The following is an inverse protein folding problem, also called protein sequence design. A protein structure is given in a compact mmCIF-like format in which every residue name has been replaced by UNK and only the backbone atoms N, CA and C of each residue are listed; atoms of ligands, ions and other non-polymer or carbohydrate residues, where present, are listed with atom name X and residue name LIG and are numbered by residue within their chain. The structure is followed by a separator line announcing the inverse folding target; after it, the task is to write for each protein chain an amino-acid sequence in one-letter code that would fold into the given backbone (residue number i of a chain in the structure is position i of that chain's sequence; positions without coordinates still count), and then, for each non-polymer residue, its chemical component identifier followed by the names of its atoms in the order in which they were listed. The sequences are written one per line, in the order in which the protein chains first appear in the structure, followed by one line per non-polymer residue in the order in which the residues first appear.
data_IF_019120833211
#
_entry.id   IF_019120833211
#
_cell.length_a   1.000
_cell.length_b   1.000
_cell.length_c   1.000
_cell.angle_alpha   90.00
_cell.angle_beta   90.00
_cell.angle_gamma   90.00
#
_symmetry.space_group_name_H-M   'P 1'
#
loop_
_entity.id
_entity.type
_entity.pdbx_description
1 polymer ?
#
# COMPACT_ATOMS: atom_id res chain seq x y z
N UNK A 1 3.49 31.17 88.88
CA UNK A 1 2.05 31.74 89.48
C UNK A 1 2.15 32.41 87.99
N UNK A 2 0.92 32.93 87.98
CA UNK A 2 0.24 33.72 86.96
C UNK A 2 0.69 34.11 85.54
N UNK A 3 -0.09 33.69 84.07
CA UNK A 3 -1.06 34.06 84.12
C UNK A 3 -1.51 35.31 83.00
N UNK A 4 -1.98 34.92 81.31
CA UNK A 4 -2.53 36.42 80.75
C UNK A 4 -1.93 35.81 79.35
N UNK A 5 -2.86 34.82 78.81
CA UNK A 5 -4.19 35.89 78.03
C UNK A 5 -4.02 35.67 76.89
N UNK A 6 -4.88 35.59 75.43
CA UNK A 6 -4.94 36.41 74.35
C UNK A 6 -6.37 35.72 73.66
N UNK A 7 -7.30 36.95 73.38
CA UNK A 7 -8.73 36.26 72.98
C UNK A 7 -8.13 36.70 71.15
N UNK A 8 -8.95 35.67 70.45
CA UNK A 8 -8.86 35.39 69.31
C UNK A 8 -10.02 36.04 68.60
N UNK A 9 -10.49 37.32 68.42
CA UNK A 9 -12.12 37.44 67.66
C UNK A 9 -11.77 37.54 66.34
N UNK A 10 -13.13 37.02 65.54
CA UNK A 10 -13.36 36.77 64.46
C UNK A 10 -13.17 37.49 63.40
N UNK A 11 -13.14 37.55 62.31
CA UNK A 11 -13.59 38.24 60.95
C UNK A 11 -13.75 36.85 60.35
N UNK A 12 -14.78 37.46 59.85
CA UNK A 12 -15.60 36.59 58.19
C UNK A 12 -15.40 37.31 57.48
N UNK A 13 -14.69 36.98 56.16
CA UNK A 13 -14.50 37.24 54.81
C UNK A 13 -15.41 36.60 54.05
N UNK A 14 -16.56 36.51 53.33
CA UNK A 14 -17.29 36.13 52.82
C UNK A 14 -16.49 36.51 50.66
N UNK A 15 -15.79 35.24 50.80
CA UNK A 15 -14.99 35.01 49.47
C UNK A 15 -16.29 34.51 48.20
N UNK A 16 -16.74 35.07 47.48
CA UNK A 16 -17.63 35.08 46.12
C UNK A 16 -16.74 33.98 45.29
N UNK A 17 -17.04 32.48 45.59
CA UNK A 17 -16.06 31.59 44.53
C UNK A 17 -16.84 31.80 43.32
N UNK A 18 -16.65 32.31 42.50
CA UNK A 18 -16.88 32.10 41.09
C UNK A 18 -16.78 30.79 40.58
N UNK A 19 -17.54 29.82 40.44
CA UNK A 19 -17.38 28.67 40.32
C UNK A 19 -16.31 28.57 38.56
N UNK A 20 -15.16 28.32 38.70
CA UNK A 20 -14.82 27.83 37.34
C UNK A 20 -15.44 26.48 37.15
N UNK A 21 -16.52 26.24 35.68
CA UNK A 21 -16.85 25.19 34.80
C UNK A 21 -16.29 23.90 35.27
N UNK A 22 -16.53 23.25 35.41
CA UNK A 22 -15.16 21.73 35.40
C UNK A 22 -14.91 21.58 34.11
N UNK A 23 -13.23 21.75 33.84
CA UNK A 23 -13.12 21.76 32.61
C UNK A 23 -14.01 20.26 31.92
N UNK A 24 -14.35 20.23 31.07
CA UNK A 24 -14.55 19.03 29.96
C UNK A 24 -13.62 17.94 29.71
N UNK A 25 -13.70 17.04 30.43
CA UNK A 25 -13.10 15.81 29.90
C UNK A 25 -12.48 16.02 28.15
N UNK A 26 -11.23 16.14 27.81
CA UNK A 26 -10.59 15.91 26.82
C UNK A 26 -11.62 14.99 26.12
N UNK A 27 -12.45 15.70 24.84
CA UNK A 27 -12.79 14.72 23.84
C UNK A 27 -11.82 13.57 23.72
N UNK A 28 -12.45 12.24 24.09
CA UNK A 28 -11.49 11.44 23.30
C UNK A 28 -11.24 11.42 22.56
N UNK A 29 -9.53 11.38 22.29
CA UNK A 29 -8.93 11.65 21.17
C UNK A 29 -9.03 10.88 20.33
N UNK A 30 -9.83 11.31 19.18
CA UNK A 30 -9.88 10.36 17.65
C UNK A 30 -8.36 9.31 17.36
N UNK A 31 -9.18 7.92 17.79
CA UNK A 31 -8.18 6.85 17.34
C UNK A 31 -7.76 6.74 15.86
N UNK A 32 -8.64 7.62 15.28
CA UNK A 32 -8.80 7.51 13.67
C UNK A 32 -9.30 6.02 13.12
N UNK A 33 -9.62 5.19 13.81
CA UNK A 33 -10.01 3.88 14.01
C UNK A 33 -11.94 3.88 13.80
N UNK A 34 -12.13 5.03 13.79
CA UNK A 34 -13.67 5.35 13.62
C UNK A 34 -13.70 5.37 12.23
N UNK A 35 -14.78 4.90 11.34
CA UNK A 35 -14.84 5.54 10.08
C UNK A 35 -15.67 6.94 10.06
N UNK A 36 -14.96 8.08 9.64
CA UNK A 36 -15.64 9.12 9.22
C UNK A 36 -16.84 8.83 8.27
N UNK A 37 -18.33 9.59 8.88
CA UNK A 37 -19.94 9.77 7.77
C UNK A 37 -18.75 10.22 6.53
N UNK A 38 -18.48 11.29 6.15
CA UNK A 38 -18.12 12.00 5.16
C UNK A 38 -16.88 10.88 4.46
N UNK A 39 -16.15 9.95 4.94
CA UNK A 39 -15.12 9.06 3.56
C UNK A 39 -16.57 8.33 3.00
N UNK A 40 -17.95 7.53 3.25
CA UNK A 40 -18.94 7.12 2.59
C UNK A 40 -19.37 7.90 1.23
N UNK A 41 -19.67 9.35 1.89
CA UNK A 41 -20.18 10.26 1.36
C UNK A 41 -19.12 10.53 -0.13
N UNK A 42 -17.49 10.66 0.29
CA UNK A 42 -16.15 11.03 -0.99
C UNK A 42 -16.01 9.46 -1.51
N UNK A 43 -16.43 8.52 -1.18
CA UNK A 43 -16.91 7.11 -1.97
C UNK A 43 -17.79 6.98 -2.94
N UNK A 44 -19.33 7.23 -2.31
CA UNK A 44 -19.90 7.37 -3.54
C UNK A 44 -19.66 8.50 -4.54
N UNK A 45 -19.39 9.66 -4.12
CA UNK A 45 -19.07 10.65 -4.88
C UNK A 45 -18.00 10.31 -5.99
N UNK A 46 -17.16 9.92 -5.72
CA UNK A 46 -16.25 9.67 -6.57
C UNK A 46 -17.01 7.88 -7.54
N UNK A 47 -17.85 7.61 -7.10
CA UNK A 47 -18.63 6.48 -8.17
C UNK A 47 -18.95 6.53 -9.09
N UNK A 48 -19.94 8.53 -8.51
CA UNK A 48 -20.74 8.62 -9.61
C UNK A 48 -19.82 9.29 -10.49
N UNK A 49 -18.99 10.08 -9.93
CA UNK A 49 -17.88 11.05 -10.79
C UNK A 49 -17.38 10.03 -11.87
N UNK A 50 -17.30 8.94 -11.92
CA UNK A 50 -16.23 8.19 -12.67
C UNK A 50 -17.45 7.25 -13.96
N UNK A 51 -18.72 6.97 -13.28
CA UNK A 51 -19.80 6.94 -14.32
C UNK A 51 -20.28 7.47 -15.08
N UNK A 52 -20.33 9.06 -14.50
CA UNK A 52 -21.06 9.67 -15.85
C UNK A 52 -19.51 9.79 -16.86
N UNK A 53 -17.89 10.23 -16.15
CA UNK A 53 -17.27 10.04 -17.50
C UNK A 53 -17.03 8.92 -18.18
N UNK A 54 -17.51 8.13 -17.90
CA UNK A 54 -17.39 6.51 -18.86
C UNK A 54 -18.44 6.80 -20.14
N UNK A 55 -19.69 7.10 -19.38
CA UNK A 55 -20.93 7.76 -20.44
C UNK A 55 -20.56 8.37 -21.44
N UNK A 56 -19.90 9.69 -20.98
CA UNK A 56 -19.25 10.82 -21.64
C UNK A 56 -18.51 10.31 -22.48
N UNK A 57 -17.35 9.96 -21.97
CA UNK A 57 -16.11 9.34 -23.14
C UNK A 57 -16.57 8.22 -24.06
N UNK A 58 -17.63 7.64 -23.95
CA UNK A 58 -18.87 6.50 -24.65
C UNK A 58 -19.39 7.54 -25.30
N UNK A 59 -20.31 8.39 -25.09
CA UNK A 59 -21.07 9.51 -26.36
C UNK A 59 -19.71 9.80 -27.22
N UNK A 60 -18.62 10.15 -26.84
CA UNK A 60 -17.99 11.12 -27.62
C UNK A 60 -16.94 10.14 -28.58
N UNK A 61 -16.67 9.29 -28.24
CA UNK A 61 -16.15 8.15 -29.03
C UNK A 61 -17.19 7.58 -29.99
N UNK A 62 -18.42 7.36 -29.62
CA UNK A 62 -19.85 7.14 -30.27
C UNK A 62 -19.85 7.90 -31.35
N UNK A 63 -19.88 9.25 -31.50
CA UNK A 63 -19.94 10.49 -32.58
C UNK A 63 -18.43 10.46 -33.60
N UNK A 64 -17.04 10.01 -32.79
CA UNK A 64 -16.00 10.48 -34.25
C UNK A 64 -16.40 8.40 -34.55
N UNK A 65 -17.03 7.26 -34.64
CA UNK A 65 -17.02 6.55 -34.95
C UNK A 65 -15.90 5.12 -34.58
N UNK A 66 -15.92 5.67 -33.26
CA UNK A 66 -14.92 4.88 -32.89
C UNK A 66 -15.69 3.74 -31.77
N UNK A 67 -14.92 2.53 -31.51
CA UNK A 67 -15.84 1.95 -30.68
C UNK A 67 -15.02 1.86 -29.20
N UNK A 68 -15.61 2.20 -28.17
CA UNK A 68 -15.46 2.60 -26.90
C UNK A 68 -14.99 1.17 -26.08
N UNK A 69 -13.19 0.96 -25.83
CA UNK A 69 -13.08 0.33 -25.08
C UNK A 69 -13.38 0.07 -23.39
N UNK A 70 -13.89 0.79 -22.71
CA UNK A 70 -14.53 0.78 -21.75
C UNK A 70 -15.81 1.42 -21.60
N UNK A 71 -16.55 0.50 -21.06
CA UNK A 71 -18.39 1.13 -20.85
C UNK A 71 -18.70 0.78 -19.51
N UNK A 72 -19.97 1.43 -19.08
CA UNK A 72 -20.29 1.14 -17.81
C UNK A 72 -21.04 -0.36 -17.75
N UNK A 73 -21.21 -0.81 -19.12
CA UNK A 73 -21.36 -2.30 -19.03
C UNK A 73 -20.37 -3.31 -18.97
N UNK A 74 -19.09 -3.12 -18.95
CA UNK A 74 -17.73 -3.76 -19.40
C UNK A 74 -16.29 -3.13 -18.07
N UNK A 75 -17.39 -2.74 -17.32
CA UNK A 75 -16.99 -1.91 -15.94
C UNK A 75 -16.53 -3.50 -15.62
N UNK A 76 -15.30 -3.74 -14.63
CA UNK A 76 -15.06 -4.31 -13.76
C UNK A 76 -15.07 -3.37 -12.12
N UNK A 77 -15.44 -4.19 -11.47
CA UNK A 77 -15.62 -3.89 -9.75
C UNK A 77 -14.52 -4.80 -8.93
N UNK A 78 -13.29 -4.30 -8.88
CA UNK A 78 -12.06 -4.94 -7.62
C UNK A 78 -12.75 -4.69 -6.48
N UNK A 79 -12.77 -5.77 -5.42
CA UNK A 79 -13.28 -5.37 -4.01
C UNK A 79 -12.46 -6.17 -3.26
N UNK A 80 -12.76 -5.36 -1.95
CA UNK A 80 -11.98 -6.19 -0.94
C UNK A 80 -11.94 -7.18 -0.32
N UNK A 81 -10.60 -7.99 -0.30
CA UNK A 81 -10.57 -9.23 -0.26
C UNK A 81 -11.48 -9.58 1.16
N UNK A 82 -11.41 -9.80 2.50
CA UNK A 82 -12.63 -10.12 3.33
C UNK A 82 -14.01 -10.05 2.96
N UNK A 83 -14.34 -9.18 1.87
CA UNK A 83 -15.51 -9.19 1.18
C UNK A 83 -15.97 -10.37 0.65
N UNK A 84 -15.69 -11.08 -0.38
CA UNK A 84 -15.07 -11.76 -1.25
C UNK A 84 -15.72 -13.44 -0.62
N UNK A 85 -16.51 -14.11 -1.43
CA UNK A 85 -16.67 -15.08 -0.63
C UNK A 85 -15.66 -16.19 -0.86
N UNK A 86 -16.00 -17.58 0.01
CA UNK A 86 -14.61 -18.36 0.19
C UNK A 86 -14.27 -18.59 -0.97
N UNK A 87 -15.29 -19.42 -2.26
CA UNK A 87 -15.04 -19.86 -3.13
C UNK A 87 -14.16 -18.86 -3.98
N UNK A 88 -14.36 -17.35 -4.01
CA UNK A 88 -13.49 -16.15 -4.93
C UNK A 88 -11.71 -16.46 -4.35
N UNK A 89 -11.78 -16.51 -2.77
CA UNK A 89 -10.84 -16.12 -2.49
C UNK A 89 -9.65 -17.24 -2.60
N UNK A 90 -10.39 -18.77 -2.72
CA UNK A 90 -10.12 -19.69 -2.74
C UNK A 90 -9.62 -19.84 -4.45
N UNK A 91 -10.35 -19.55 -5.21
CA UNK A 91 -9.57 -19.01 -6.56
C UNK A 91 -8.39 -17.99 -6.98
N UNK A 92 -8.74 -17.06 -6.21
CA UNK A 92 -7.19 -15.83 -6.10
C UNK A 92 -6.07 -16.42 -5.39
N UNK A 93 -6.17 -17.76 -4.22
CA UNK A 93 -4.85 -18.27 -3.60
C UNK A 93 -4.49 -19.02 -4.29
N UNK A 94 -5.09 -19.83 -5.63
CA UNK A 94 -5.00 -21.18 -6.49
C UNK A 94 -4.66 -20.52 -7.47
N UNK A 95 -4.73 -19.14 -7.83
CA UNK A 95 -4.24 -18.67 -9.12
C UNK A 95 -2.56 -18.58 -8.56
N UNK A 96 -2.47 -17.52 -7.40
CA UNK A 96 -0.85 -17.35 -7.29
C UNK A 96 -0.31 -18.23 -7.29
N UNK A 97 -0.41 -19.72 -6.33
CA UNK A 97 -0.10 -20.86 -6.47
C UNK A 97 0.11 -20.89 -7.85
N UNK A 98 -0.31 -21.56 -9.08
CA UNK A 98 -0.41 -21.59 -10.19
C UNK A 98 0.63 -20.95 -10.82
N UNK A 99 0.95 -19.45 -10.59
CA UNK A 99 1.90 -18.66 -10.96
C UNK A 99 3.26 -19.30 -10.55
N UNK A 100 3.34 -19.25 -9.43
CA UNK A 100 4.39 -19.88 -8.50
C UNK A 100 5.02 -20.76 -8.82
N UNK A 101 3.98 -21.80 -9.82
CA UNK A 101 4.62 -23.09 -10.42
C UNK A 101 5.05 -23.24 -11.95
N UNK A 102 4.89 -22.41 -12.67
CA UNK A 102 4.79 -21.74 -13.83
C UNK A 102 6.40 -21.53 -13.79
N UNK A 103 7.24 -21.72 -15.16
CA UNK A 103 8.67 -21.60 -15.55
C UNK A 103 8.84 -20.28 -15.59
N UNK A 104 10.00 -19.29 -15.21
CA UNK A 104 10.23 -17.75 -15.16
C UNK A 104 10.43 -17.66 -16.64
N UNK A 105 10.72 -16.66 -17.16
CA UNK A 105 10.81 -15.93 -18.19
C UNK A 105 11.72 -15.01 -18.36
N UNK A 106 11.85 -14.51 -17.52
CA UNK A 106 13.66 -13.64 -17.13
C UNK A 106 14.44 -14.82 -17.06
N UNK A 107 15.73 -14.45 -17.98
CA UNK A 107 16.69 -15.50 -18.88
C UNK A 107 17.52 -15.49 -17.18
N UNK A 108 18.10 -16.87 -16.78
CA UNK A 108 19.27 -16.93 -15.74
C UNK A 108 20.39 -16.18 -15.92
N UNK A 109 20.87 -15.71 -17.33
CA UNK A 109 21.74 -15.13 -16.83
C UNK A 109 21.66 -13.16 -16.49
N UNK A 110 20.14 -13.71 -16.23
CA UNK A 110 19.30 -12.17 -15.90
C UNK A 110 19.57 -11.77 -14.15
N UNK A 111 18.50 -13.07 -13.84
CA UNK A 111 18.38 -13.45 -12.22
C UNK A 111 18.43 -14.93 -12.49
N UNK A 112 19.56 -15.53 -11.91
CA UNK A 112 19.11 -17.57 -11.37
C UNK A 112 18.83 -17.50 -10.73
N UNK A 113 17.97 -16.78 -9.63
CA UNK A 113 17.03 -16.75 -8.47
C UNK A 113 15.89 -17.12 -9.06
N UNK A 114 15.20 -16.47 -10.49
CA UNK A 114 14.16 -16.49 -10.53
C UNK A 114 13.96 -18.43 -10.97
N UNK A 115 12.74 -18.97 -10.24
CA UNK A 115 12.41 -19.77 -10.45
C UNK A 115 11.38 -20.35 -11.12
N UNK A 116 10.16 -18.76 -10.74
CA UNK A 116 8.73 -19.08 -11.48
C UNK A 116 8.44 -17.85 -11.93
N UNK A 117 6.88 -17.76 -12.50
CA UNK A 117 6.57 -16.68 -13.05
C UNK A 117 5.78 -15.83 -12.08
N UNK A 118 5.69 -16.06 -11.09
CA UNK A 118 5.78 -15.43 -9.45
C UNK A 118 7.20 -14.48 -9.39
N UNK A 119 8.07 -14.89 -9.47
CA UNK A 119 9.62 -14.22 -9.20
C UNK A 119 9.86 -13.42 -10.60
N UNK A 120 9.33 -13.32 -12.07
CA UNK A 120 9.89 -12.85 -12.67
C UNK A 120 8.99 -10.99 -12.03
N UNK A 121 7.97 -11.35 -11.46
CA UNK A 121 7.23 -9.69 -11.15
C UNK A 121 8.44 -9.38 -9.82
N UNK A 122 8.93 -10.59 -9.17
CA UNK A 122 9.54 -10.10 -8.01
C UNK A 122 11.11 -9.24 -8.16
N UNK A 123 11.94 -10.28 -9.75
CA UNK A 123 13.27 -9.50 -10.36
C UNK A 123 12.57 -8.19 -11.04
N UNK A 124 11.80 -8.38 -11.82
CA UNK A 124 11.29 -6.23 -11.95
C UNK A 124 11.46 -5.44 -11.36
N UNK A 125 10.86 -6.01 -10.02
CA UNK A 125 10.69 -4.79 -8.78
C UNK A 125 11.69 -4.24 -8.04
N UNK A 126 13.02 -5.82 -7.60
CA UNK A 126 14.27 -5.41 -7.79
C UNK A 126 14.85 -4.37 -8.03
N UNK A 127 14.98 -4.54 -9.76
CA UNK A 127 15.89 -3.84 -10.28
C UNK A 127 15.22 -2.69 -10.81
N UNK A 128 13.98 -2.27 -10.65
CA UNK A 128 13.70 -0.87 -10.67
C UNK A 128 13.81 0.21 -9.22
N UNK A 129 13.50 -0.60 -8.18
CA UNK A 129 12.76 -0.01 -6.62
C UNK A 129 13.32 1.58 -6.68
N UNK A 130 14.79 1.72 -7.20
CA UNK A 130 15.33 3.28 -7.08
C UNK A 130 14.99 4.39 -7.81
N UNK A 131 13.94 3.86 -9.00
CA UNK A 131 13.36 4.79 -10.08
C UNK A 131 11.71 4.41 -9.97
N UNK A 132 10.92 4.14 -9.18
CA UNK A 132 9.85 3.52 -8.75
C UNK A 132 9.15 4.05 -7.31
N UNK A 133 9.97 4.31 -6.89
CA UNK A 133 9.52 5.07 -5.37
C UNK A 133 10.08 6.18 -4.94
N UNK A 134 9.42 6.83 -4.08
CA UNK A 134 9.45 8.82 -4.19
C UNK A 134 10.00 9.13 -5.19
N UNK A 135 9.16 8.66 -6.51
CA UNK A 135 9.35 9.09 -8.06
C UNK A 135 7.92 9.39 -8.90
N UNK A 136 7.72 10.46 -9.61
CA UNK A 136 6.58 10.89 -10.26
C UNK A 136 5.96 9.55 -11.17
N UNK A 137 7.00 8.41 -11.15
CA UNK A 137 6.66 7.29 -11.71
C UNK A 137 5.68 6.04 -10.57
N UNK A 138 5.78 6.39 -9.62
CA UNK A 138 5.18 4.81 -8.35
C UNK A 138 4.16 5.12 -8.70
N UNK A 139 3.16 5.91 -8.37
CA UNK A 139 1.89 5.75 -8.99
C UNK A 139 1.41 4.62 -10.22
N UNK A 140 1.54 5.58 -11.12
CA UNK A 140 1.33 4.89 -12.52
C UNK A 140 1.98 3.43 -12.90
N UNK A 141 3.15 3.52 -12.50
CA UNK A 141 4.05 2.03 -12.79
C UNK A 141 3.41 0.58 -11.45
N UNK A 142 3.10 1.13 -10.50
CA UNK A 142 2.62 0.13 -9.31
C UNK A 142 0.74 -0.28 -9.98
N UNK A 143 0.24 0.50 -10.17
CA UNK A 143 -0.70 0.30 -11.03
C UNK A 143 -0.71 -0.41 -11.63
N UNK A 144 0.10 -0.33 -12.90
CA UNK A 144 0.43 -1.15 -14.17
C UNK A 144 0.79 -2.76 -13.83
N UNK A 145 2.28 -2.33 -12.87
CA UNK A 145 2.77 -3.76 -12.04
C UNK A 145 1.19 -4.82 -11.60
N UNK A 146 0.29 -4.07 -10.31
CA UNK A 146 -0.78 -4.70 -10.14
C UNK A 146 -1.95 -5.57 -11.53
N UNK A 147 -1.78 -4.49 -12.44
CA UNK A 147 -2.87 -4.90 -13.53
C UNK A 147 -1.65 -6.11 -14.37
N UNK A 148 -0.66 -5.79 -14.66
CA UNK A 148 -0.34 -6.83 -15.03
C UNK A 148 -0.29 -8.53 -14.56
N UNK A 149 -0.16 -8.29 -13.15
CA UNK A 149 0.37 -9.40 -12.43
C UNK A 149 -0.89 -9.99 -12.73
N UNK A 150 -2.48 -9.32 -11.99
CA UNK A 150 -4.15 -9.94 -12.29
C UNK A 150 -3.63 -10.76 -13.72
N UNK A 151 -3.33 -9.80 -14.94
CA UNK A 151 -3.40 -10.28 -16.16
C UNK A 151 -2.74 -12.13 -16.33
N UNK A 152 -1.51 -11.92 -15.64
CA UNK A 152 -0.43 -13.04 -15.54
C UNK A 152 -1.69 -14.10 -14.54
N UNK A 153 -2.15 -14.10 -13.52
CA UNK A 153 -3.23 -14.66 -12.82
C UNK A 153 -4.45 -15.63 -14.00
N UNK A 154 -5.06 -14.36 -14.69
CA UNK A 154 -6.42 -14.77 -15.40
C UNK A 154 -5.56 -15.43 -16.64
N UNK A 155 -4.76 -14.99 -17.40
CA UNK A 155 -4.26 -15.09 -18.89
C UNK A 155 -3.64 -16.56 -18.94
N UNK A 156 -2.76 -16.94 -17.81
CA UNK A 156 -1.66 -17.78 -17.44
C UNK A 156 -2.41 -19.08 -16.86
N UNK A 157 -3.39 -18.80 -15.56
CA UNK A 157 -3.82 -19.60 -14.34
C UNK A 157 -5.09 -19.61 -14.89
N UNK A 158 -5.54 -18.75 -15.56
CA UNK A 158 -7.64 -19.30 -15.31
C UNK A 158 -8.05 -18.79 -14.34
N UNK A 159 -7.55 -17.36 -13.61
CA UNK A 159 -8.52 -16.66 -12.62
C UNK A 159 -9.50 -15.95 -13.73
N UNK A 160 -10.78 -16.44 -13.23
CA UNK A 160 -11.66 -15.89 -13.20
C UNK A 160 -12.00 -14.41 -13.09
N UNK A 161 -11.22 -14.11 -11.47
CA UNK A 161 -11.78 -12.91 -10.73
C UNK A 161 -10.53 -12.05 -11.04
N UNK A 162 -10.88 -11.02 -10.37
CA UNK A 162 -9.58 -9.69 -10.57
C UNK A 162 -9.40 -9.32 -9.10
N UNK A 163 -8.41 -8.47 -9.21
CA UNK A 163 -7.31 -8.64 -8.23
C UNK A 163 -7.90 -7.92 -7.17
N UNK A 164 -8.39 -8.29 -5.83
CA UNK A 164 -8.54 -7.76 -4.47
C UNK A 164 -7.68 -7.11 -4.07
N UNK A 165 -8.53 -5.91 -3.35
CA UNK A 165 -7.62 -5.00 -2.36
C UNK A 165 -7.58 -5.29 -0.94
N UNK A 166 -6.98 -4.88 0.05
CA UNK A 166 -6.58 -5.01 1.42
C UNK A 166 -7.22 -3.38 1.97
N UNK A 167 -8.25 -3.19 2.46
CA UNK A 167 -8.73 -2.06 3.22
C UNK A 167 -8.46 -2.02 4.53
N UNK A 168 -7.12 -1.59 4.80
CA UNK A 168 -6.19 -1.20 6.16
C UNK A 168 -6.83 -1.24 7.20
N UNK A 169 -8.40 0.20 7.34
CA UNK A 169 -8.37 0.80 8.30
C UNK A 169 -9.30 -0.68 9.78
N UNK A 170 -10.14 -1.66 7.96
CA UNK A 170 -11.29 -2.29 8.75
C UNK A 170 -10.55 -3.54 9.80
N UNK A 171 -9.03 -3.58 9.58
CA UNK A 171 -8.42 -4.65 10.47
C UNK A 171 -7.30 -4.36 11.19
N UNK A 172 -7.10 -2.78 11.18
CA UNK A 172 -5.60 -2.05 11.74
C UNK A 172 -4.83 -2.52 12.92
N UNK A 173 -6.51 -2.74 13.93
CA UNK A 173 -6.27 -3.18 15.39
C UNK A 173 -5.13 -4.39 15.59
N UNK A 174 -5.53 -5.30 14.58
CA UNK A 174 -5.72 -7.05 14.43
C UNK A 174 -5.37 -7.43 13.37
N UNK A 175 -4.70 -7.07 12.25
CA UNK A 175 -4.47 -7.65 10.99
C UNK A 175 -3.74 -8.48 10.83
N UNK A 176 -3.44 -9.60 11.58
CA UNK A 176 -3.44 -10.95 11.74
C UNK A 176 -4.45 -11.62 11.39
N UNK A 177 -5.67 -11.33 12.45
CA UNK A 177 -6.91 -11.66 12.42
C UNK A 177 -8.13 -11.27 11.38
N UNK A 178 -7.63 -10.91 10.45
CA UNK A 178 -8.16 -10.63 9.28
C UNK A 178 -8.30 -11.56 8.61
N UNK A 179 -9.58 -11.69 7.46
CA UNK A 179 -9.78 -12.99 6.42
C UNK A 179 -8.46 -12.88 5.26
N UNK A 180 -7.41 -11.98 5.26
CA UNK A 180 -5.62 -12.08 4.91
C UNK A 180 -4.93 -12.89 5.47
N UNK A 181 -4.77 -12.98 6.57
CA UNK A 181 -3.60 -13.36 7.19
C UNK A 181 -4.21 -14.59 8.86
N UNK A 182 -5.19 -14.85 8.98
CA UNK A 182 -6.10 -15.59 9.76
C UNK A 182 -5.70 -17.12 9.62
N UNK A 183 -4.78 -17.47 9.08
CA UNK A 183 -4.49 -18.85 8.31
C UNK A 183 -5.92 -19.76 8.07
N UNK A 184 -6.60 -19.53 7.52
CA UNK A 184 -7.46 -20.38 7.15
C UNK A 184 -6.95 -20.82 5.70
N UNK A 185 -7.71 -21.87 5.19
CA UNK A 185 -7.57 -22.51 3.86
C UNK A 185 -7.50 -21.33 2.52
N UNK A 186 -8.46 -19.87 2.88
CA UNK A 186 -9.00 -19.11 1.90
C UNK A 186 -7.64 -17.71 2.62
N UNK A 187 -7.00 -18.00 3.28
CA UNK A 187 -6.18 -16.80 3.50
C UNK A 187 -4.89 -16.82 2.93
N UNK A 188 -4.04 -15.79 2.92
CA UNK A 188 -2.79 -15.57 2.07
C UNK A 188 -1.77 -15.92 3.19
N UNK A 189 -1.76 -17.04 3.65
CA UNK A 189 -1.53 -17.65 5.28
C UNK A 189 -1.73 -17.16 5.94
N UNK A 190 -0.90 -17.46 7.46
CA UNK A 190 -1.12 -17.14 8.73
C UNK A 190 -0.02 -15.76 8.85
N UNK A 191 0.08 -15.22 10.37
CA UNK A 191 1.55 -14.75 10.70
C UNK A 191 2.55 -16.02 11.05
N UNK A 192 3.76 -15.25 11.38
CA UNK A 192 4.66 -16.20 11.28
C UNK A 192 4.89 -16.38 13.04
N UNK A 193 5.62 -17.92 13.38
CA UNK A 193 5.96 -18.37 14.16
C UNK A 193 6.49 -17.06 15.27
N UNK A 194 5.64 -16.87 16.83
CA UNK A 194 6.48 -15.32 17.46
C UNK A 194 7.50 -16.09 18.20
N UNK A 195 8.53 -15.06 17.86
CA UNK A 195 9.88 -14.92 18.24
C UNK A 195 10.15 -13.99 19.02
N UNK A 196 10.73 -13.47 20.31
CA UNK A 196 10.76 -12.46 20.84
C UNK A 196 11.90 -11.58 20.07
N UNK A 197 11.40 -10.66 19.64
CA UNK A 197 12.33 -9.27 19.65
C UNK A 197 12.37 -7.64 19.90
N UNK A 198 12.52 -6.85 19.17
CA UNK A 198 12.55 -5.58 19.46
C UNK A 198 11.63 -4.92 18.17
N UNK A 199 11.36 -5.33 16.95
CA UNK A 199 10.96 -4.72 15.81
C UNK A 199 12.04 -5.05 14.78
N UNK A 200 11.76 -4.13 13.53
CA UNK A 200 12.68 -3.88 12.63
C UNK A 200 13.00 -2.77 12.34
N UNK A 201 14.30 -2.69 11.78
CA UNK A 201 15.13 -1.41 11.82
C UNK A 201 15.29 -0.98 10.59
N UNK A 202 14.58 0.09 10.01
CA UNK A 202 15.16 0.80 8.71
C UNK A 202 16.32 1.22 8.29
N UNK A 203 17.34 0.56 7.29
CA UNK A 203 18.62 1.08 7.31
C UNK A 203 18.30 1.93 5.76
N UNK A 204 18.75 2.79 5.81
CA UNK A 204 18.96 3.87 4.26
C UNK A 204 19.45 2.81 3.34
N UNK A 205 19.03 2.67 1.55
CA UNK A 205 19.57 2.67 1.09
C UNK A 205 21.07 2.91 0.91
N UNK A 206 21.98 2.05 0.37
CA UNK A 206 23.41 2.18 -0.14
C UNK A 206 23.52 3.77 -1.10
N UNK A 207 23.72 4.85 -0.54
CA UNK A 207 24.40 5.62 -1.10
C UNK A 207 22.99 6.80 -1.21
N UNK A 208 22.14 6.51 -0.01
CA UNK A 208 20.88 7.45 0.22
C UNK A 208 22.03 7.83 1.91
N UNK A 209 21.30 9.31 1.86
CA UNK A 209 21.64 9.95 3.14
C UNK A 209 20.60 9.22 4.35
N UNK A 210 20.51 9.11 5.56
CA UNK A 210 19.07 9.16 6.99
C UNK A 210 19.60 8.84 7.83
N UNK A 211 19.12 8.72 9.07
CA UNK A 211 19.67 7.94 9.73
C UNK A 211 18.61 6.50 10.31
N UNK A 212 19.02 5.76 11.00
CA UNK A 212 17.83 4.15 11.43
C UNK A 212 16.55 4.59 11.82
N UNK A 213 15.39 4.47 11.36
CA UNK A 213 14.30 4.20 11.81
C UNK A 213 13.97 2.89 12.66
N UNK A 214 13.83 2.54 14.07
CA UNK A 214 13.40 1.70 14.52
C UNK A 214 11.60 1.52 14.91
N UNK A 215 11.03 0.34 14.61
CA UNK A 215 9.85 0.34 13.98
C UNK A 215 9.16 -0.85 15.24
N UNK A 216 8.31 -0.50 15.94
CA UNK A 216 7.06 -1.37 16.64
C UNK A 216 7.87 -2.90 16.43
N UNK A 217 8.09 -3.61 17.29
CA UNK A 217 7.54 -5.43 16.72
C UNK A 217 6.44 -5.69 16.61
N UNK A 218 5.91 -6.27 15.88
CA UNK A 218 4.41 -7.15 15.48
C UNK A 218 4.24 -8.36 16.73
N UNK A 219 3.75 -9.32 16.33
CA UNK A 219 3.00 -10.61 17.39
C UNK A 219 3.76 -11.40 16.21
N UNK A 220 4.54 -11.86 15.49
CA UNK A 220 5.28 -13.06 14.86
C UNK A 220 6.96 -12.93 14.63
N UNK A 221 7.01 -12.51 13.61
CA UNK A 221 8.62 -12.70 13.57
C UNK A 221 9.57 -13.75 12.68
N UNK A 222 8.91 -15.14 12.43
CA UNK A 222 9.20 -16.53 12.79
C UNK A 222 8.42 -17.01 11.09
N UNK A 223 8.85 -18.75 10.71
CA UNK A 223 8.11 -18.68 9.56
C UNK A 223 6.59 -18.63 9.64
N UNK A 224 6.11 -18.63 8.52
CA UNK A 224 4.51 -19.01 8.61
C UNK A 224 4.18 -19.99 8.59
N UNK A 225 3.54 -20.78 9.17
CA UNK A 225 2.89 -21.92 9.48
C UNK A 225 1.60 -22.63 8.78
N UNK A 226 0.72 -21.59 8.84
CA UNK A 226 -0.63 -21.73 8.23
C UNK A 226 -0.82 -21.61 7.30
N UNK A 227 -2.52 -21.93 6.56
CA UNK A 227 -2.48 -21.29 5.39
C UNK A 227 -1.73 -21.77 4.21
N UNK A 228 -2.24 -21.62 2.93
CA UNK A 228 -2.02 -21.53 1.66
C UNK A 228 -0.54 -21.78 1.12
N UNK A 229 0.23 -20.87 1.97
CA UNK A 229 1.58 -20.14 1.61
C UNK A 229 2.73 -20.98 2.94
N UNK A 230 2.44 -21.58 3.91
CA UNK A 230 3.09 -21.84 4.70
C UNK A 230 4.67 -22.86 4.80
N UNK A 231 3.78 -23.56 3.41
CA UNK A 231 5.40 -23.84 2.41
C UNK A 231 5.66 -23.11 1.85
N UNK A 232 5.50 -22.22 1.32
CA UNK A 232 6.05 -21.41 0.16
C UNK A 232 7.72 -21.19 0.34
N UNK A 233 7.76 -21.12 -0.66
CA UNK A 233 9.79 -20.79 -0.80
C UNK A 233 9.85 -19.13 -1.27
N UNK A 234 10.96 -18.91 -0.80
CA UNK A 234 10.89 -17.22 -1.54
C UNK A 234 12.38 -17.39 -2.40
N UNK A 235 12.66 -17.31 -3.15
CA UNK A 235 13.47 -17.74 -3.79
C UNK A 235 15.04 -16.41 -4.32
N UNK A 236 14.26 -15.28 -4.36
CA UNK A 236 14.76 -14.18 -4.21
C UNK A 236 14.88 -13.07 -3.46
N UNK A 237 16.50 -12.30 -3.30
CA UNK A 237 16.55 -11.36 -1.78
C UNK A 237 17.17 -12.43 -0.99
N UNK A 238 17.29 -11.88 0.26
CA UNK A 238 16.82 -10.01 0.60
C UNK A 238 18.16 -9.37 -0.39
N UNK A 239 17.98 -8.22 -0.15
CA UNK A 239 18.28 -6.89 -1.01
C UNK A 239 18.76 -5.87 -0.07
N UNK A 240 18.16 -5.49 0.96
CA UNK A 240 18.55 -5.36 2.33
C UNK A 240 17.86 -3.89 2.52
N UNK A 241 17.84 -2.78 3.04
CA UNK A 241 16.75 -1.96 3.84
C UNK A 241 16.49 -1.94 5.26
N UNK A 242 16.99 -3.07 5.74
CA UNK A 242 16.75 -3.74 7.27
C UNK A 242 17.82 -3.81 8.36
N UNK A 243 18.32 -3.65 9.31
CA UNK A 243 19.53 -3.94 9.78
C UNK A 243 19.43 -5.33 10.06
N UNK A 244 20.32 -6.21 10.54
CA UNK A 244 20.82 -7.53 10.50
C UNK A 244 19.99 -8.71 9.18
N UNK A 245 19.43 -8.01 8.11
CA UNK A 245 19.56 -8.64 7.33
C UNK A 245 20.55 -8.31 5.91
N UNK A 246 21.41 -9.48 5.77
CA UNK A 246 22.49 -9.93 4.86
C UNK A 246 21.97 -9.93 3.37
N UNK A 247 22.68 -8.82 2.49
CA UNK A 247 21.66 -9.09 1.00
C UNK A 247 22.18 -10.18 0.37
N UNK A 248 21.16 -11.12 -0.02
CA UNK A 248 21.21 -12.60 -0.93
C UNK A 248 22.55 -12.36 -1.80
N UNK A 249 22.90 -13.70 -2.52
CA UNK A 249 23.82 -13.20 -4.00
C UNK A 249 23.07 -12.76 -5.02
N UNK A 250 24.50 -12.07 -5.62
CA UNK A 250 23.87 -11.15 -6.65
C UNK A 250 22.84 -9.62 -6.30
N UNK A 251 23.10 -9.26 -5.26
CA UNK A 251 22.61 -8.08 -4.57
C UNK A 251 20.95 -8.75 -4.89
N UNK A 252 20.50 -10.06 -4.15
CA UNK A 252 19.10 -10.83 -4.27
C UNK A 252 18.66 -10.90 -5.58
N UNK A 253 19.55 -10.88 -6.41
CA UNK A 253 18.89 -11.35 -7.79
C UNK A 253 19.37 -13.14 -8.22
N UNK A 254 20.48 -13.50 -7.21
CA UNK A 254 20.80 -14.92 -7.13
C UNK A 254 19.72 -15.65 -6.42
N UNK A 255 20.11 -17.12 -6.84
CA UNK A 255 19.36 -17.98 -6.22
C UNK A 255 19.51 -18.57 -4.69
N UNK A 256 18.81 -18.21 -3.71
CA UNK A 256 18.54 -18.14 -2.00
C UNK A 256 17.27 -18.57 -1.60
N UNK A 257 16.94 -19.66 -1.85
CA UNK A 257 15.86 -20.73 -1.43
C UNK A 257 15.36 -20.54 0.58
N UNK A 258 14.33 -19.66 0.14
CA UNK A 258 14.01 -19.92 2.64
C UNK A 258 12.39 -19.78 2.71
N UNK A 259 12.07 -20.34 3.66
CA UNK A 259 10.70 -19.53 3.83
C UNK A 259 10.16 -18.82 3.97
N UNK A 260 8.79 -18.28 4.02
CA UNK A 260 8.47 -17.14 3.98
C UNK A 260 8.30 -16.70 5.41
N UNK A 261 8.61 -15.73 5.65
CA UNK A 261 8.49 -15.22 7.69
C UNK A 261 7.49 -13.82 7.32
N UNK A 262 6.90 -13.99 8.39
CA UNK A 262 6.10 -12.33 9.08
C UNK A 262 5.73 -11.85 10.34
N UNK A 263 6.08 -10.76 10.23
CA UNK A 263 5.63 -10.21 11.68
C UNK A 263 4.23 -9.28 11.83
N UNK A 264 3.71 -9.99 11.93
CA UNK A 264 2.27 -9.23 11.59
C UNK A 264 1.78 -8.66 12.77
N UNK A 265 1.25 -7.24 13.26
CA UNK A 265 0.97 -6.35 14.27
C UNK A 265 0.30 -5.58 14.39
N UNK A 266 -0.50 -4.39 15.03
CA UNK A 266 -1.59 -3.41 14.52
C UNK A 266 -0.50 -2.54 15.33
N UNK A 267 0.12 -2.33 15.54
CA UNK A 267 1.25 -0.68 16.10
C UNK A 267 1.07 0.02 14.91
N UNK A 268 2.02 -0.83 13.49
CA UNK A 268 2.72 -0.13 12.11
C UNK A 268 1.12 0.56 11.57
N UNK A 269 0.21 -0.67 11.44
CA UNK A 269 -0.87 -0.12 10.67
C UNK A 269 -1.71 1.17 10.93
N UNK A 270 -2.11 0.80 12.18
CA UNK A 270 -3.07 2.02 13.67
C UNK A 270 -2.34 3.09 13.45
N UNK A 271 -1.22 3.25 13.23
CA UNK A 271 -0.48 4.61 13.10
C UNK A 271 -0.44 5.05 11.75
N UNK A 272 -0.15 4.48 10.86
CA UNK A 272 0.08 4.61 9.26
C UNK A 272 -1.42 4.87 8.19
N UNK A 273 -1.88 3.65 8.63
CA UNK A 273 -2.90 3.17 7.54
C UNK A 273 -4.44 3.23 8.46
N UNK A 274 -5.27 4.31 8.79
CA UNK A 274 -6.29 4.22 9.75
C UNK A 274 -7.09 4.90 8.69
N UNK A 275 -8.65 5.17 9.30
CA UNK A 275 -9.46 6.00 8.85
C UNK A 275 -8.84 7.54 8.51
N UNK A 276 -8.48 7.96 9.17
CA UNK A 276 -7.97 9.48 9.24
C UNK A 276 -7.04 9.43 8.07
N UNK A 277 -6.05 8.69 8.20
CA UNK A 277 -4.50 8.68 6.81
C UNK A 277 -5.64 8.36 5.41
N UNK A 278 -6.78 7.35 5.43
CA UNK A 278 -7.66 7.42 4.53
C UNK A 278 -8.32 8.53 3.88
N UNK A 279 -8.74 9.37 4.87
CA UNK A 279 -9.53 10.31 4.64
C UNK A 279 -8.22 11.47 4.24
N UNK A 280 -7.50 11.59 4.73
CA UNK A 280 -6.52 12.83 4.22
C UNK A 280 -5.95 12.39 3.13
N UNK A 281 -5.78 11.19 2.56
CA UNK A 281 -4.94 10.97 0.97
C UNK A 281 -6.32 11.56 0.01
N UNK A 282 -7.58 10.76 0.45
CA UNK A 282 -8.58 11.33 -0.26
C UNK A 282 -8.91 12.90 -0.62
N UNK A 283 -8.43 13.80 0.26
CA UNK A 283 -8.63 15.30 0.24
C UNK A 283 -7.80 15.90 0.03
N UNK A 284 -6.35 15.71 -0.65
CA UNK A 284 -5.17 16.17 -1.02
C UNK A 284 -5.61 17.00 -1.87
N UNK A 285 -4.99 17.83 -2.23
CA UNK A 285 -5.41 19.31 -3.36
C UNK A 285 -4.88 18.73 -4.43
N UNK A 286 -3.38 18.01 -4.85
CA UNK A 286 -3.04 17.87 -5.96
C UNK A 286 -1.58 16.98 -5.43
N UNK A 287 -1.20 16.12 -6.59
CA UNK A 287 -0.22 14.90 -6.52
C UNK A 287 0.94 15.02 -5.93
N UNK A 288 1.34 16.12 -5.52
CA UNK A 288 2.84 16.25 -4.96
C UNK A 288 2.26 15.92 -3.46
N UNK A 289 1.04 16.66 -2.83
CA UNK A 289 0.67 16.42 -1.53
C UNK A 289 0.37 15.12 -1.42
N UNK A 290 -0.85 14.74 -2.36
CA UNK A 290 -0.74 13.11 -1.97
C UNK A 290 0.21 12.36 -1.60
N UNK A 291 1.42 12.45 -2.64
CA UNK A 291 2.78 11.85 -2.35
C UNK A 291 3.22 11.40 -1.07
N UNK A 292 3.28 12.88 -0.65
CA UNK A 292 4.23 12.37 0.92
C UNK A 292 3.22 12.06 1.73
N UNK A 293 1.94 12.04 1.83
CA UNK A 293 0.97 11.23 2.29
C UNK A 293 0.91 9.43 2.09
N UNK A 294 1.02 9.60 0.60
CA UNK A 294 1.23 8.24 0.41
C UNK A 294 2.23 7.27 0.85
N UNK A 295 3.70 8.03 0.48
CA UNK A 295 4.97 7.27 0.80
C UNK A 295 5.50 7.56 1.75
N UNK A 296 5.23 8.81 2.01
CA UNK A 296 5.90 9.42 3.45
C UNK A 296 7.02 9.79 3.15
N UNK A 297 7.68 10.39 4.01
CA UNK A 297 8.53 11.59 3.79
C UNK A 297 9.66 10.72 4.44
N UNK A 298 11.19 10.72 2.90
CA UNK A 298 12.15 10.01 3.15
C UNK A 298 12.89 10.74 4.38
N UNK A 299 13.81 9.27 4.84
CA UNK A 299 14.76 9.65 5.98
C UNK A 299 14.04 10.45 7.52
N UNK A 300 12.30 10.16 7.39
CA UNK A 300 11.73 10.12 8.84
C UNK A 300 11.07 9.30 9.04
N UNK A 301 10.86 9.64 10.20
CA UNK A 301 9.94 8.04 10.98
C UNK A 301 8.36 7.94 10.00
N UNK A 302 8.09 8.86 9.50
CA UNK A 302 6.60 9.23 8.57
C UNK A 302 6.66 8.37 7.27
N UNK A 303 6.96 7.51 7.27
CA UNK A 303 6.95 6.33 6.27
C UNK A 303 5.42 5.93 5.24
N UNK A 304 4.69 6.96 5.57
CA UNK A 304 3.37 6.94 5.25
C UNK A 304 2.08 5.54 5.23
N UNK A 305 1.37 5.17 4.37
CA UNK A 305 0.48 4.08 4.57
C UNK A 305 1.18 3.08 3.68
N UNK A 306 2.03 3.57 2.49
CA UNK A 306 2.89 2.75 1.54
C UNK A 306 3.84 2.13 2.31
N UNK A 307 4.76 2.78 2.96
CA UNK A 307 6.05 1.74 3.88
C UNK A 307 5.18 1.30 4.82
N UNK A 308 4.42 2.10 5.78
CA UNK A 308 3.68 1.01 6.83
C UNK A 308 3.00 -0.21 6.87
N UNK A 309 2.55 -0.41 6.03
CA UNK A 309 1.86 -1.40 5.69
C UNK A 309 2.63 -2.37 4.89
N UNK A 310 3.64 -2.41 4.58
CA UNK A 310 4.54 -3.40 4.27
C UNK A 310 5.41 -3.66 5.79
N UNK A 311 5.37 -2.92 6.30
CA UNK A 311 6.35 -3.09 7.94
C UNK A 311 5.11 -4.19 8.49
N UNK A 312 3.67 -3.58 8.76
CA UNK A 312 3.14 -4.06 9.16
C UNK A 312 3.03 -5.64 9.11
N UNK A 313 3.47 -6.24 7.19
CA UNK A 313 3.29 -7.72 7.23
C UNK A 313 4.23 -7.98 7.78
N UNK A 314 5.83 -7.34 7.52
CA UNK A 314 7.10 -7.27 7.84
C UNK A 314 7.55 -8.85 7.52
N UNK A 315 8.63 -8.88 8.39
CA UNK A 315 9.24 -10.39 7.98
C UNK A 315 10.06 -10.47 6.63
N UNK A 316 9.80 -11.44 5.99
CA UNK A 316 10.60 -12.00 4.68
C UNK A 316 9.82 -12.20 4.02
N UNK A 317 9.79 -11.55 2.73
CA UNK A 317 10.43 -10.40 1.85
C UNK A 317 9.69 -9.67 2.32
N UNK A 318 8.20 -9.34 3.39
CA UNK A 318 7.02 -8.44 3.53
C UNK A 318 7.70 -6.90 3.80
N UNK A 319 9.27 -7.29 4.77
CA UNK A 319 9.62 -6.08 5.65
C UNK A 319 11.21 -5.68 4.66
N UNK A 320 10.99 -6.14 3.41
CA UNK A 320 12.62 -5.57 2.59
C UNK A 320 11.87 -4.86 1.30
N UNK A 321 12.24 -3.75 1.24
CA UNK A 321 12.08 -2.65 -0.02
C UNK A 321 11.78 -3.26 -1.40
N UNK A 322 12.50 -4.48 -1.38
CA UNK A 322 13.01 -4.24 -3.02
C UNK A 322 12.56 -5.91 -3.11
N UNK A 323 12.18 -6.86 -2.34
CA UNK A 323 11.99 -8.18 -2.55
C UNK A 323 10.35 -8.07 -2.17
N UNK A 324 9.58 -7.00 -1.23
CA UNK A 324 8.47 -7.37 -1.09
C UNK A 324 7.29 -7.84 -1.84
N UNK A 325 7.15 -7.92 -3.28
CA UNK A 325 6.36 -8.35 -3.99
C UNK A 325 6.22 -10.11 -3.70
N UNK A 326 7.31 -10.29 -3.27
CA UNK A 326 7.58 -12.09 -3.00
C UNK A 326 6.94 -12.28 -1.95
N UNK A 327 6.07 -11.76 -1.00
CA UNK A 327 4.88 -12.12 -0.24
C UNK A 327 3.67 -11.56 -1.29
N UNK A 328 2.26 -12.88 -1.26
CA UNK A 328 1.39 -12.52 -1.51
C UNK A 328 0.68 -11.50 -1.26
N UNK A 329 0.58 -11.04 -0.15
CA UNK A 329 0.16 -9.68 0.10
C UNK A 329 0.39 -8.47 -0.11
N UNK A 330 1.20 -8.17 -0.42
CA UNK A 330 1.83 -6.98 -1.52
C UNK A 330 0.92 -6.59 -2.52
N UNK A 331 0.29 -7.61 -3.29
CA UNK A 331 -0.87 -7.71 -4.75
C UNK A 331 -1.95 -6.79 -3.89
N UNK A 332 -2.47 -7.19 -2.75
CA UNK A 332 -3.88 -6.73 -1.89
C UNK A 332 -3.03 -4.88 -1.72
N UNK A 333 -2.39 -5.41 -0.93
CA UNK A 333 -2.10 -3.81 0.07
C UNK A 333 -1.44 -3.05 -1.32
N UNK A 334 -0.92 -3.27 -2.15
CA UNK A 334 -0.95 -2.43 -3.64
C UNK A 334 -2.05 -1.63 -4.53
N UNK A 335 -3.34 -2.95 -4.68
CA UNK A 335 -4.72 -2.63 -4.86
C UNK A 335 -5.50 -1.52 -3.69
N UNK A 336 -5.30 -1.73 -3.00
CA UNK A 336 -5.70 -0.37 -2.03
C UNK A 336 -4.92 0.96 -2.37
N UNK A 337 -3.58 0.94 -2.02
CA UNK A 337 -2.76 1.84 -2.78
C UNK A 337 -3.25 2.26 -4.44
N UNK A 338 -3.56 1.60 -5.21
CA UNK A 338 -4.29 2.19 -6.34
C UNK A 338 -6.02 2.50 -6.52
N UNK A 339 -6.48 1.84 -5.70
CA UNK A 339 -8.22 2.07 -5.12
C UNK A 339 -7.58 3.58 -4.47
N UNK A 340 -6.90 4.23 -3.66
CA UNK A 340 -7.38 5.81 -3.41
C UNK A 340 -6.83 6.45 -3.87
N UNK A 341 -5.74 5.94 -4.98
CA UNK A 341 -5.03 6.75 -6.01
C UNK A 341 -6.41 7.22 -6.91
N UNK A 342 -6.62 6.08 -7.37
CA UNK A 342 -8.55 6.20 -8.03
C UNK A 342 -9.53 6.54 -7.84
N UNK A 343 -9.25 6.76 -6.26
CA UNK A 343 -10.76 7.50 -5.93
C UNK A 343 -10.28 8.89 -5.47
N UNK A 344 -9.31 9.43 -5.33
CA UNK A 344 -8.59 11.02 -5.27
C UNK A 344 -8.61 11.27 -6.73
N UNK A 345 -8.27 10.33 -7.89
CA UNK A 345 -8.41 11.31 -9.40
C UNK A 345 -9.82 11.49 -9.49
N UNK A 346 -10.61 10.46 -9.12
CA UNK A 346 -12.36 10.84 -9.71
C UNK A 346 -12.91 12.07 -8.96
N UNK A 347 -12.62 12.20 -7.59
CA UNK A 347 -12.81 13.36 -6.96
C UNK A 347 -12.08 14.80 -7.20
N UNK A 348 -11.32 14.89 -8.04
CA UNK A 348 -10.80 15.26 -8.58
C UNK A 348 -11.56 16.20 -10.19
N UNK A 349 -12.41 15.07 -10.51
CA UNK A 349 -13.29 15.53 -12.14
C UNK A 349 -13.79 16.85 -12.11
N UNK A 350 -14.47 17.48 -10.87
CA UNK A 350 -14.64 18.72 -10.88
C UNK A 350 -13.98 19.56 -10.69
N UNK A 351 -12.80 19.85 -10.64
CA UNK A 351 -11.85 20.38 -10.70
C UNK A 351 -10.74 20.61 -12.25
N UNK A 352 -11.62 20.62 -13.16
CA UNK A 352 -10.83 20.15 -14.99
C UNK A 352 -10.09 19.02 -14.66
N UNK A 353 -10.66 18.14 -14.58
CA UNK A 353 -9.84 16.69 -14.62
C UNK A 353 -7.85 16.61 -14.84
N UNK A 354 -7.41 18.12 -13.89
CA UNK A 354 -5.86 17.72 -13.72
C UNK A 354 -5.52 16.64 -13.09
N UNK A 355 -6.10 16.02 -12.27
CA UNK A 355 -5.96 14.81 -11.53
C UNK A 355 -5.36 13.81 -12.67
N UNK A 356 -5.23 13.84 -13.96
CA UNK A 356 -5.34 12.63 -14.76
C UNK A 356 -4.21 13.10 -15.28
N UNK A 357 -3.41 14.49 -15.68
CA UNK A 357 -2.09 14.29 -16.15
C UNK A 357 -1.21 14.83 -15.32
N UNK A 358 -1.89 15.83 -14.05
CA UNK A 358 -0.82 16.03 -13.38
C UNK A 358 0.40 14.83 -12.94
N UNK A 359 1.65 14.79 -13.04
CA UNK A 359 2.67 14.31 -12.15
C UNK A 359 3.52 15.28 -11.35
N UNK A 360 2.65 16.56 -10.92
CA UNK A 360 3.44 16.99 -9.91
C UNK A 360 4.89 17.65 -10.44
N UNK A 361 5.06 18.64 -9.17
CA UNK A 361 6.87 19.71 -9.41
C UNK A 361 7.53 18.95 -8.31
N UNK A 362 7.01 18.45 -7.69
CA UNK A 362 8.03 18.41 -6.09
C UNK A 362 9.20 17.35 -6.57
N UNK A 363 9.29 17.09 -5.26
CA UNK A 363 10.64 16.42 -5.13
C UNK A 363 11.10 15.05 -6.18
N UNK A 364 9.01 14.64 -5.50
CA UNK A 364 8.87 13.13 -6.07
C UNK A 364 7.91 13.17 -7.51
N UNK A 365 8.28 14.18 -8.05
CA UNK A 365 7.93 14.26 -9.34
C UNK A 365 8.78 13.59 -10.14
N UNK A 366 10.00 13.71 -10.12
CA UNK A 366 11.15 13.32 -10.56
C UNK A 366 11.53 11.16 -10.73
N UNK A 367 12.04 11.19 -11.76
CA UNK A 367 12.39 9.74 -12.27
C UNK A 367 13.62 9.25 -11.36
N UNK A 368 13.87 9.78 -10.66
CA UNK A 368 14.68 9.22 -9.49
C UNK A 368 14.14 9.25 -7.70
N UNK A 369 14.49 8.15 -6.60
CA UNK A 369 14.37 8.06 -5.43
C UNK A 369 14.26 10.09 -5.49
N UNK A 370 13.32 10.56 -4.65
CA UNK A 370 13.60 11.91 -4.42
C UNK A 370 14.23 12.74 -4.89
N UNK A 371 14.85 12.90 -5.91
CA UNK A 371 14.98 13.42 -7.23
C UNK A 371 16.59 13.34 -6.68
N UNK A 372 17.05 11.79 -6.56
CA UNK A 372 18.25 11.88 -5.92
C UNK A 372 18.69 9.95 -6.89
N UNK A 373 20.00 10.31 -7.81
CA UNK A 373 20.91 12.23 -8.12
C UNK A 373 19.80 12.31 -8.77
N UNK A 374 19.99 13.58 -9.12
CA UNK A 374 18.80 14.90 -9.98
C UNK A 374 18.56 13.91 -11.17
N UNK A 375 17.41 13.75 -11.57
CA UNK A 375 17.09 13.60 -13.06
C UNK A 375 16.29 14.70 -13.43
N UNK A 376 15.69 14.64 -14.74
CA UNK A 376 13.99 15.04 -14.82
C UNK A 376 13.11 15.16 -14.44
N UNK A 377 11.62 15.98 -14.70
CA UNK A 377 10.73 15.36 -14.34
C UNK A 377 9.99 14.01 -14.97
N UNK A 378 9.25 13.42 -14.83
CA UNK A 378 8.28 12.34 -14.79
C UNK A 378 7.30 13.05 -15.62
N UNK A 379 7.30 12.06 -17.16
CA UNK A 379 6.37 12.95 -18.50
C UNK A 379 5.48 11.93 -18.70
N UNK A 380 4.36 11.99 -18.96
CA UNK A 380 3.27 10.85 -19.47
C UNK A 380 3.38 10.30 -20.57
N UNK A 381 4.63 10.72 -21.35
CA UNK A 381 4.55 9.53 -22.46
C UNK A 381 6.34 9.00 -21.99
N UNK A 382 6.71 8.94 -20.89
CA UNK A 382 7.47 8.05 -20.10
C UNK A 382 7.14 7.03 -20.34
N UNK A 383 8.23 5.69 -20.09
CA UNK A 383 8.16 4.00 -20.78
C UNK A 383 8.05 3.83 -19.35
N UNK A 384 6.74 3.00 -18.63
CA UNK A 384 7.15 2.41 -17.91
C UNK A 384 7.35 0.88 -18.07
N UNK A 385 8.61 0.09 -18.30
CA UNK A 385 9.29 -0.72 -18.73
C UNK A 385 8.85 -2.09 -17.37
N UNK A 386 8.02 -3.09 -18.18
CA UNK A 386 8.32 -4.05 -17.09
C UNK A 386 9.08 -5.49 -16.79
N UNK A 387 10.81 -5.42 -17.63
CA UNK A 387 11.46 -6.54 -18.27
C UNK A 387 10.79 -7.36 -18.36
N UNK A 388 11.38 -8.98 -18.06
CA UNK A 388 10.78 -10.08 -17.95
C UNK A 388 8.97 -9.89 -17.84
N UNK A 389 8.64 -9.69 -16.80
CA UNK A 389 7.16 -10.05 -16.00
C UNK A 389 6.31 -9.95 -16.89
N UNK A 390 5.89 -8.47 -17.79
CA UNK A 390 4.59 -8.40 -18.44
C UNK A 390 4.99 -7.47 -19.69
N UNK A 391 4.46 -7.16 -20.73
CA UNK A 391 4.57 -5.59 -21.04
C UNK A 391 4.62 -4.72 -20.89
N UNK A 392 5.45 -3.57 -21.91
CA UNK A 392 5.96 -2.41 -20.83
C UNK A 392 4.83 -1.41 -21.47
N UNK A 393 4.63 -0.10 -21.19
CA UNK A 393 3.35 0.84 -21.53
C UNK A 393 3.91 2.06 -21.35
N UNK A 394 2.89 3.32 -21.63
CA UNK A 394 3.54 4.62 -21.16
C UNK A 394 2.88 5.17 -19.92
N UNK A 395 3.38 6.10 -19.23
CA UNK A 395 2.80 6.82 -17.73
C UNK A 395 1.13 6.92 -18.60
N UNK A 396 1.08 7.85 -19.52
CA UNK A 396 -0.25 8.50 -20.35
C UNK A 396 -1.27 7.16 -20.32
N UNK A 397 -1.04 5.86 -20.45
CA UNK A 397 -2.38 5.06 -21.06
C UNK A 397 -2.85 4.21 -19.54
N UNK A 398 -1.91 4.80 -18.43
CA UNK A 398 -2.29 3.94 -17.49
C UNK A 398 -2.61 4.87 -16.19
N UNK A 399 -2.85 6.83 -16.65
CA UNK A 399 -3.33 7.68 -15.69
C UNK A 399 -4.79 7.33 -15.40
N UNK A 400 -5.86 6.45 -16.17
CA UNK A 400 -6.59 6.37 -15.60
C UNK A 400 -7.29 5.02 -15.77
N UNK A 401 -7.80 4.71 -14.71
CA UNK A 401 -8.29 2.90 -14.58
C UNK A 401 -9.62 2.46 -15.46
N UNK A 402 -10.07 3.65 -16.74
CA UNK A 402 -11.04 3.60 -17.87
C UNK A 402 -10.20 4.10 -18.90
N UNK A 403 -9.24 4.26 -19.33
CA UNK A 403 -8.18 4.44 -20.24
C UNK A 403 -7.38 3.50 -20.76
N UNK A 404 -6.57 3.45 -21.86
CA UNK A 404 -6.28 2.37 -22.80
C UNK A 404 -6.49 0.90 -22.45
N UNK A 405 -6.17 0.24 -21.92
CA UNK A 405 -6.33 -0.97 -21.50
C UNK A 405 -6.99 -1.05 -20.41
N UNK A 406 -7.16 -0.56 -19.56
CA UNK A 406 -7.95 -0.33 -18.50
C UNK A 406 -9.58 -0.41 -18.42
N UNK A 407 -9.77 -1.13 -17.59
CA UNK A 407 -11.12 -0.75 -17.56
C UNK A 407 -12.04 -1.41 -16.25
N UNK A 408 -11.43 -0.59 -14.76
CA UNK A 408 -11.89 -1.17 -14.13
C UNK A 408 -12.20 0.06 -12.86
N UNK A 409 -12.49 -0.43 -11.71
CA UNK A 409 -13.53 0.44 -10.56
C UNK A 409 -13.43 -0.63 -9.72
N UNK A 410 -13.61 0.56 -8.09
CA UNK A 410 -13.18 0.32 -7.02
C UNK A 410 -14.72 0.48 -6.36
N UNK A 411 -15.19 -0.97 -5.53
CA UNK A 411 -16.55 -0.85 -4.64
C UNK A 411 -16.54 -0.57 -3.05
#
# INVERSE_FOLDING_TARGET
MKAAALLATGLVAVAVHAGVPPRDAPAAADDGLTKPQDLDDLIEKAKAQITDEINENEEALRKRGETPRCTVRNLIFRREYGSLSKEDRLAYVNAVKCLQSKPPRTPASVAPGAKSRFDDFVVTHIQQTLAIHYSGVFQPWHRWFVYQYEKALRDECGYAGYQPYWDWPLYARAPQDSPLFNGDPYSLGGNGEYIPHDGPVIVPPPGVGGDNISLPAGVGSGLVKTGPFANMTVNLGPVGGLADTAPGPLGGLGYNPRGLKRDLGGAMNMRYANYTTVFRLLTQPNVDQYRVVSEGVPYTPEIGPHGGIHYTIGGDPGGDLFTSPGDPAFWVHHGQMDRLWTLWQALGLADNKTRYTDLGSGSYAHRTWANQPASPLAELGDVIDMGYAAPSTTIEEVMSTTGGELCYFYL
#
